data_IF_064728693696
#
_entry.id   IF_064728693696
#
_cell.length_a   1.000
_cell.length_b   1.000
_cell.length_c   1.000
_cell.angle_alpha   90.00
_cell.angle_beta   90.00
_cell.angle_gamma   90.00
#
_symmetry.space_group_name_H-M   'P 1'
#
loop_
_entity.id
_entity.type
_entity.pdbx_description
1 polymer ?
#
# COMPACT_ATOMS: atom_id res chain seq x y z
N UNK A 1 0.58 21.40 86.92
CA UNK A 1 -0.97 22.74 87.05
C UNK A 1 -1.65 23.08 85.60
N UNK A 2 -3.17 23.00 85.87
CA UNK A 2 -3.95 23.23 85.08
C UNK A 2 -4.53 22.75 83.17
N UNK A 3 -4.76 21.71 82.65
CA UNK A 3 -6.25 22.11 82.48
C UNK A 3 -6.71 23.50 81.57
N UNK A 4 -6.98 22.81 80.80
CA UNK A 4 -8.43 23.41 79.98
C UNK A 4 -8.60 22.85 78.91
N UNK A 5 -9.74 22.48 78.39
CA UNK A 5 -10.68 21.62 77.19
C UNK A 5 -10.91 22.85 76.20
N UNK A 6 -10.97 22.50 75.15
CA UNK A 6 -12.24 23.16 74.31
C UNK A 6 -12.37 22.70 73.00
N UNK A 7 -13.60 22.06 73.23
CA UNK A 7 -14.99 21.74 72.28
C UNK A 7 -14.25 21.37 70.52
N UNK A 8 -15.11 20.28 70.34
CA UNK A 8 -15.87 19.82 69.21
C UNK A 8 -16.24 20.83 68.12
N UNK A 9 -15.97 20.62 66.80
CA UNK A 9 -17.06 21.03 65.89
C UNK A 9 -16.62 20.67 64.57
N UNK A 10 -17.96 19.37 64.19
CA UNK A 10 -17.81 18.50 63.50
C UNK A 10 -18.00 19.44 62.05
N UNK A 11 -16.96 19.55 60.90
CA UNK A 11 -17.67 19.82 59.82
C UNK A 11 -17.35 18.23 58.65
N UNK A 12 -18.80 17.98 58.24
CA UNK A 12 -18.73 17.17 57.54
C UNK A 12 -18.14 17.61 55.99
N UNK A 13 -17.15 17.28 55.95
CA UNK A 13 -16.60 17.90 54.06
C UNK A 13 -17.30 16.89 53.38
N UNK A 14 -17.86 17.12 52.48
CA UNK A 14 -17.96 15.81 51.28
C UNK A 14 -17.31 16.24 50.48
N UNK A 15 -16.40 14.49 50.50
CA UNK A 15 -15.61 14.06 49.54
C UNK A 15 -16.16 13.75 48.21
N UNK A 16 -16.26 14.33 47.38
CA UNK A 16 -16.46 14.18 46.16
C UNK A 16 -15.33 13.31 45.38
N UNK A 17 -15.74 12.57 45.24
CA UNK A 17 -15.55 11.24 44.78
C UNK A 17 -15.25 11.19 42.87
N UNK A 18 -13.79 11.87 42.85
CA UNK A 18 -13.92 11.79 41.54
C UNK A 18 -13.05 10.80 40.91
N UNK A 19 -14.04 9.64 40.30
CA UNK A 19 -14.32 8.83 39.85
C UNK A 19 -13.49 9.40 37.77
N UNK A 20 -12.32 8.58 37.72
CA UNK A 20 -12.02 9.32 36.29
C UNK A 20 -12.88 8.12 35.50
N UNK A 21 -13.43 9.18 34.23
CA UNK A 21 -14.45 8.51 33.19
C UNK A 21 -13.47 7.88 32.35
N UNK A 22 -13.11 6.30 32.78
CA UNK A 22 -12.33 5.41 31.35
C UNK A 22 -13.37 5.96 30.37
N UNK A 23 -12.70 6.82 29.42
CA UNK A 23 -13.11 6.64 28.18
C UNK A 23 -12.93 5.38 27.48
N UNK A 24 -13.63 4.61 27.49
CA UNK A 24 -14.23 3.34 26.36
C UNK A 24 -14.20 4.10 24.62
N UNK A 25 -12.67 3.81 25.11
CA UNK A 25 -12.15 4.03 23.75
C UNK A 25 -13.33 3.02 22.52
N UNK A 26 -14.39 3.54 21.72
CA UNK A 26 -14.79 2.83 20.75
C UNK A 26 -14.13 2.02 20.17
N UNK A 27 -13.95 0.63 20.50
CA UNK A 27 -13.27 -0.33 19.46
C UNK A 27 -14.34 -0.20 18.48
N UNK A 28 -14.14 0.37 16.99
CA UNK A 28 -14.78 0.35 15.94
C UNK A 28 -15.03 -0.63 16.00
N UNK A 29 -16.38 -1.19 15.10
CA UNK A 29 -17.03 -2.32 14.94
C UNK A 29 -15.69 -2.92 14.17
N UNK A 30 -15.63 -4.27 13.77
CA UNK A 30 -14.67 -4.95 12.14
C UNK A 30 -15.49 -4.12 10.99
N UNK A 31 -14.85 -3.61 10.42
CA UNK A 31 -16.06 -3.31 8.89
C UNK A 31 -16.58 -4.83 8.29
N UNK A 32 -17.35 -4.75 7.57
CA UNK A 32 -18.13 -6.24 7.10
C UNK A 32 -17.01 -6.56 5.89
N UNK A 33 -16.49 -7.58 5.78
CA UNK A 33 -15.41 -8.11 4.30
C UNK A 33 -15.89 -7.12 3.45
N UNK A 34 -14.80 -6.35 2.88
CA UNK A 34 -15.20 -5.39 1.93
C UNK A 34 -14.64 -6.18 0.72
N UNK A 35 -15.25 -5.56 -0.63
CA UNK A 35 -14.49 -5.88 -2.00
C UNK A 35 -12.74 -5.52 -1.75
N UNK A 36 -12.02 -6.90 -2.11
CA UNK A 36 -10.45 -6.60 -1.83
C UNK A 36 -10.16 -5.69 -3.00
N UNK A 37 -9.19 -4.66 -3.03
CA UNK A 37 -9.25 -3.87 -4.24
C UNK A 37 -8.06 -3.74 -3.88
N UNK A 38 -6.69 -3.59 -5.41
CA UNK A 38 -5.53 -3.43 -5.25
C UNK A 38 -5.19 -2.47 -6.88
N UNK A 39 -4.70 -1.50 -6.60
CA UNK A 39 -4.45 -0.63 -8.27
C UNK A 39 -3.05 -0.41 -8.09
N UNK A 40 -2.67 -1.27 -9.28
CA UNK A 40 -1.34 -1.36 -9.50
C UNK A 40 -0.90 -0.10 -11.14
N UNK A 41 0.71 0.21 -10.92
CA UNK A 41 0.76 1.21 -12.11
C UNK A 41 2.49 0.36 -12.58
N UNK A 42 2.85 0.36 -13.30
CA UNK A 42 4.47 0.25 -14.05
C UNK A 42 5.39 0.91 -13.40
N UNK A 43 5.68 2.30 -13.61
CA UNK A 43 6.35 2.93 -12.87
C UNK A 43 6.08 4.49 -12.15
N UNK A 44 4.92 4.65 -12.70
CA UNK A 44 4.88 6.27 -12.35
C UNK A 44 3.39 6.13 -11.70
N UNK A 45 3.05 6.80 -10.62
CA UNK A 45 1.74 6.90 -9.68
C UNK A 45 1.83 8.51 -9.28
N UNK A 46 1.61 9.20 -10.41
CA UNK A 46 1.09 10.39 -10.06
C UNK A 46 -0.53 10.99 -10.23
N UNK A 47 -0.86 12.55 -10.03
CA UNK A 47 -2.10 12.76 -9.91
C UNK A 47 -3.29 11.63 -10.31
N UNK A 48 -3.36 11.63 -11.90
CA UNK A 48 -4.22 10.84 -12.35
C UNK A 48 -4.52 9.53 -11.46
N UNK A 49 -3.28 8.97 -11.29
CA UNK A 49 -3.61 7.97 -10.28
C UNK A 49 -3.84 7.34 -9.37
N UNK A 50 -3.70 8.44 -8.31
CA UNK A 50 -4.16 9.16 -6.83
C UNK A 50 -5.36 9.30 -7.26
N UNK A 51 -5.80 10.30 -7.66
CA UNK A 51 -7.48 10.63 -8.13
C UNK A 51 -8.46 9.02 -8.70
N UNK A 52 -8.03 8.30 -9.51
CA UNK A 52 -8.53 7.17 -9.85
C UNK A 52 -8.26 6.25 -8.26
N UNK A 53 -7.22 6.13 -7.39
CA UNK A 53 -7.46 5.13 -6.38
C UNK A 53 -8.19 6.27 -5.84
N UNK A 54 -8.43 7.37 -5.14
CA UNK A 54 -9.44 7.81 -4.83
C UNK A 54 -11.38 7.38 -5.06
N UNK A 55 -11.00 7.73 -6.23
CA UNK A 55 -12.63 7.13 -6.68
C UNK A 55 -12.54 6.05 -6.30
N UNK A 56 -11.50 4.72 -6.59
CA UNK A 56 -11.65 3.52 -6.33
C UNK A 56 -12.61 3.12 -4.44
N UNK A 57 -12.37 4.57 -3.49
CA UNK A 57 -12.57 3.81 -2.29
C UNK A 57 -14.00 4.33 -1.66
N UNK A 58 -14.68 4.80 -2.90
CA UNK A 58 -16.21 5.16 -3.11
C UNK A 58 -16.50 6.34 -2.20
N UNK A 59 -15.77 7.72 -1.51
CA UNK A 59 -15.93 8.28 -0.43
C UNK A 59 -15.18 9.50 -0.89
N UNK A 60 -16.01 10.70 -0.83
CA UNK A 60 -15.87 11.94 -1.98
C UNK A 60 -14.39 12.73 -1.04
N UNK A 61 -14.33 12.58 -0.02
CA UNK A 61 -12.56 12.53 0.56
C UNK A 61 -12.10 11.81 1.25
N UNK A 62 -11.05 10.64 0.64
CA UNK A 62 -10.78 9.91 1.22
C UNK A 62 -9.55 10.37 2.06
N UNK A 63 -9.22 9.16 3.37
CA UNK A 63 -8.24 9.32 3.80
C UNK A 63 -6.53 8.43 2.99
N UNK A 64 -5.76 8.89 2.50
CA UNK A 64 -5.02 7.82 1.93
C UNK A 64 -3.73 8.26 2.29
N UNK A 65 -3.01 7.09 3.01
CA UNK A 65 -1.74 6.95 3.26
C UNK A 65 -1.07 5.97 2.51
N UNK A 66 0.40 7.44 1.91
CA UNK A 66 1.55 6.86 1.28
C UNK A 66 2.74 6.53 2.61
N UNK A 67 2.96 4.85 1.94
CA UNK A 67 3.89 3.97 2.54
C UNK A 67 4.77 3.98 2.42
N UNK A 68 6.05 4.80 2.33
CA UNK A 68 7.24 5.03 1.65
C UNK A 68 8.62 4.11 1.99
N UNK A 69 8.09 3.02 2.13
CA UNK A 69 9.39 2.19 2.86
C UNK A 69 10.21 1.61 1.74
N UNK A 70 9.73 1.27 0.55
CA UNK A 70 10.44 0.92 -0.23
C UNK A 70 11.84 1.86 -1.23
N UNK A 71 11.40 3.29 -0.40
CA UNK A 71 12.18 4.30 -0.69
C UNK A 71 13.13 4.82 0.80
N UNK A 72 12.79 4.12 1.37
CA UNK A 72 13.63 4.50 3.02
C UNK A 72 13.07 5.42 3.23
N UNK A 73 11.42 5.83 3.06
CA UNK A 73 11.45 6.98 3.73
C UNK A 73 11.93 8.30 3.66
N UNK A 74 12.15 8.41 1.97
CA UNK A 74 12.80 9.45 1.75
C UNK A 74 11.81 10.79 1.49
N UNK A 75 12.31 11.77 2.07
CA UNK A 75 11.92 13.14 2.04
C UNK A 75 11.08 13.12 0.80
N UNK A 76 12.32 13.68 -0.01
CA UNK A 76 11.84 14.17 -1.36
C UNK A 76 10.35 13.33 -2.15
N UNK A 77 10.36 12.33 -1.71
CA UNK A 77 9.15 11.40 -2.31
C UNK A 77 7.87 11.66 -1.14
N UNK A 78 8.24 12.03 -0.23
CA UNK A 78 7.01 12.52 1.00
C UNK A 78 6.67 14.04 0.86
N UNK A 79 7.37 14.78 0.41
CA UNK A 79 7.22 16.02 -0.26
C UNK A 79 6.27 16.00 -1.50
N UNK A 80 6.74 15.47 -2.01
CA UNK A 80 6.13 15.05 -3.72
C UNK A 80 4.46 14.70 -3.85
N UNK A 81 4.40 13.29 -2.31
CA UNK A 81 3.32 12.78 -2.45
C UNK A 81 1.94 14.14 -1.79
N UNK A 82 2.47 14.96 -0.82
CA UNK A 82 1.88 15.95 -0.27
C UNK A 82 1.50 16.96 -1.19
N UNK A 83 2.42 17.28 -2.36
CA UNK A 83 2.30 18.28 -3.66
C UNK A 83 1.60 17.46 -4.36
N UNK A 84 1.19 16.25 -5.34
CA UNK A 84 0.72 15.51 -5.94
C UNK A 84 -1.20 15.60 -5.36
N UNK A 85 -1.03 15.42 -3.84
CA UNK A 85 -2.25 15.49 -3.01
C UNK A 85 -2.60 17.20 -3.01
N UNK A 86 -2.09 18.01 -3.18
CA UNK A 86 -3.02 19.24 -3.10
C UNK A 86 -3.42 20.12 -3.85
N UNK A 87 -3.97 19.12 -5.05
CA UNK A 87 -4.90 19.75 -5.70
C UNK A 87 -6.36 18.88 -6.02
N UNK A 88 -6.09 17.79 -4.55
CA UNK A 88 -7.23 16.70 -5.18
C UNK A 88 -8.04 16.92 -3.75
N UNK A 89 -9.48 16.23 -3.79
CA UNK A 89 -9.98 16.13 -2.61
C UNK A 89 -9.86 14.75 -2.05
N UNK A 90 -8.55 14.74 -1.35
CA UNK A 90 -8.48 13.46 -0.49
C UNK A 90 -8.07 14.05 0.96
N UNK A 91 -7.49 13.60 1.98
CA UNK A 91 -6.90 13.91 3.06
C UNK A 91 -5.05 12.92 3.06
N UNK A 92 -4.29 13.33 2.82
CA UNK A 92 -3.25 12.87 2.65
C UNK A 92 -2.15 12.56 3.71
N UNK A 93 -2.26 11.34 3.96
CA UNK A 93 -1.08 10.66 5.19
C UNK A 93 -0.03 10.31 4.92
N UNK A 94 1.08 10.22 5.78
CA UNK A 94 2.33 9.31 5.70
C UNK A 94 2.87 8.90 6.88
N UNK A 95 3.04 7.39 6.52
CA UNK A 95 3.34 6.41 7.86
C UNK A 95 4.79 5.74 7.26
N UNK A 96 5.56 6.16 7.96
CA UNK A 96 6.87 5.92 7.47
C UNK A 96 7.34 4.89 8.40
N UNK A 97 8.37 4.13 8.73
CA UNK A 97 8.47 2.70 8.49
C UNK A 97 9.73 2.11 8.75
N UNK A 98 10.99 2.58 8.24
CA UNK A 98 12.40 2.05 8.14
C UNK A 98 12.88 2.41 9.34
N UNK A 99 12.91 4.26 9.87
CA UNK A 99 12.98 4.24 11.34
C UNK A 99 12.32 5.07 12.42
N UNK A 100 11.68 5.68 11.75
CA UNK A 100 10.75 6.31 12.60
C UNK A 100 9.44 5.74 13.43
N UNK A 101 9.36 4.35 12.96
CA UNK A 101 8.26 3.24 13.59
C UNK A 101 8.75 3.27 15.19
N UNK A 102 9.65 3.50 15.44
CA UNK A 102 10.12 3.73 16.97
C UNK A 102 9.42 5.09 17.90
N UNK A 103 8.92 5.58 16.71
CA UNK A 103 7.97 6.74 17.54
C UNK A 103 6.37 6.36 17.29
N UNK A 104 6.16 5.93 16.98
CA UNK A 104 4.71 5.78 16.61
C UNK A 104 3.88 4.55 17.77
N UNK A 105 2.72 5.83 18.18
CA UNK A 105 1.92 5.34 19.07
C UNK A 105 1.05 4.20 19.08
N UNK A 106 0.51 3.72 17.82
CA UNK A 106 -0.35 3.22 17.05
C UNK A 106 0.44 1.77 17.04
N UNK A 107 -0.54 0.73 16.70
CA UNK A 107 -0.33 -0.35 16.27
C UNK A 107 -0.31 -0.33 14.51
N UNK A 108 0.49 -0.70 13.11
CA UNK A 108 0.10 -1.39 12.26
C UNK A 108 -0.91 -1.26 11.91
N UNK A 109 -2.09 -2.01 12.39
CA UNK A 109 -3.46 -2.27 12.38
C UNK A 109 -4.21 -1.30 12.31
N UNK A 110 -3.97 -0.20 13.43
CA UNK A 110 -4.50 0.74 13.71
C UNK A 110 -4.06 1.58 12.87
N UNK A 111 -3.11 1.77 12.20
CA UNK A 111 -2.82 2.93 11.33
C UNK A 111 -3.33 2.99 9.65
N UNK A 112 -3.42 1.43 9.68
CA UNK A 112 -4.41 0.82 8.48
C UNK A 112 -5.50 0.66 8.31
N UNK A 113 -6.31 0.30 9.31
CA UNK A 113 -7.55 -0.07 9.15
C UNK A 113 -8.86 1.44 9.64
N UNK A 114 -7.72 2.60 10.17
CA UNK A 114 -8.54 3.75 10.21
C UNK A 114 -8.22 5.14 8.73
N UNK A 115 -7.40 4.45 7.35
CA UNK A 115 -7.16 4.98 6.38
C UNK A 115 -8.73 4.24 4.99
N UNK A 116 -8.53 4.92 4.01
CA UNK A 116 -9.42 4.48 2.88
C UNK A 116 -8.45 3.60 1.40
N UNK A 117 -7.09 4.22 1.64
CA UNK A 117 -6.31 3.79 0.56
C UNK A 117 -4.86 4.02 1.20
N UNK A 118 -4.26 3.05 1.00
CA UNK A 118 -2.88 2.71 1.31
C UNK A 118 -2.00 3.11 -0.27
N UNK A 119 -0.78 3.89 -0.38
CA UNK A 119 -0.08 3.83 -1.74
C UNK A 119 1.25 3.32 -1.12
N UNK A 120 1.85 2.16 -1.92
CA UNK A 120 3.23 2.32 -1.40
C UNK A 120 4.02 2.58 -2.40
N UNK A 121 5.54 3.27 -2.25
CA UNK A 121 6.43 3.74 -2.95
C UNK A 121 7.17 2.92 -4.10
N UNK A 122 7.95 3.63 -5.14
CA UNK A 122 8.76 2.05 -5.48
C UNK A 122 9.97 2.38 -5.04
N UNK A 123 10.76 1.52 -5.46
CA UNK A 123 12.10 1.92 -4.97
C UNK A 123 12.93 0.53 -4.74
N UNK A 124 13.32 -0.08 -3.49
CA UNK A 124 13.89 -1.08 -3.27
C UNK A 124 13.18 -2.18 -2.83
N UNK A 125 12.45 -3.50 -3.33
CA UNK A 125 11.24 -4.37 -2.99
C UNK A 125 11.77 -4.94 -2.16
N UNK A 126 13.21 -5.65 -1.98
CA UNK A 126 13.66 -6.75 -1.36
C UNK A 126 13.89 -6.22 0.36
N UNK A 127 14.08 -4.71 0.52
CA UNK A 127 14.42 -4.18 1.35
C UNK A 127 13.02 -3.86 2.40
N UNK A 128 11.65 -3.27 1.28
CA UNK A 128 10.69 -3.24 1.75
C UNK A 128 9.83 -4.61 2.48
N UNK A 129 10.01 -5.17 1.51
CA UNK A 129 9.46 -6.78 2.36
C UNK A 129 10.28 -7.13 3.63
N UNK A 130 11.30 -7.16 3.12
CA UNK A 130 12.30 -7.47 4.65
C UNK A 130 11.84 -6.70 6.31
N UNK A 131 11.76 -5.28 5.61
CA UNK A 131 11.10 -4.43 6.80
C UNK A 131 9.41 -5.12 7.11
N UNK A 132 9.05 -5.09 6.22
CA UNK A 132 6.93 -5.07 6.45
C UNK A 132 6.84 -6.86 6.97
N UNK A 133 8.18 -7.76 6.91
CA UNK A 133 7.62 -9.14 8.05
C UNK A 133 8.13 -8.91 8.81
N UNK A 134 9.23 -8.38 8.84
CA UNK A 134 10.19 -8.02 10.54
C UNK A 134 9.03 -7.39 11.05
N UNK A 135 8.41 -6.41 11.01
CA UNK A 135 7.38 -5.62 11.97
C UNK A 135 5.96 -6.13 11.61
N UNK A 136 6.02 -6.66 11.11
CA UNK A 136 3.93 -7.37 11.19
C UNK A 136 3.14 -6.84 9.89
N UNK A 137 3.97 -5.46 8.93
CA UNK A 137 3.32 -4.56 8.26
C UNK A 137 2.60 -5.35 7.51
N UNK A 138 3.09 -6.72 6.86
CA UNK A 138 2.32 -7.74 5.77
C UNK A 138 1.38 -7.93 6.11
N UNK A 139 0.84 -8.74 7.50
CA UNK A 139 -0.18 -8.88 7.96
C UNK A 139 -1.04 -7.77 8.32
N UNK A 140 -1.09 -6.84 8.80
CA UNK A 140 -1.72 -5.81 8.64
C UNK A 140 -2.18 -4.93 8.01
N UNK A 141 -1.71 -5.08 6.23
CA UNK A 141 -1.68 -4.81 5.49
C UNK A 141 -2.82 -5.93 5.00
N UNK A 142 -2.91 -7.17 4.96
CA UNK A 142 -3.48 -8.13 4.58
C UNK A 142 -4.55 -8.16 5.02
N UNK A 143 -4.70 -7.62 6.20
CA UNK A 143 -5.92 -7.61 7.26
C UNK A 143 -6.97 -5.77 7.13
N UNK A 144 -5.98 -4.94 6.12
CA UNK A 144 -6.63 -3.89 6.08
C UNK A 144 -7.29 -4.12 4.24
N UNK A 145 -6.69 -4.72 3.40
CA UNK A 145 -7.47 -5.30 2.01
C UNK A 145 -8.71 -5.90 2.27
N UNK A 146 -8.61 -7.05 3.42
CA UNK A 146 -9.74 -8.00 3.29
C UNK A 146 -10.73 -6.99 4.25
N UNK A 147 -10.98 -6.09 4.75
CA UNK A 147 -11.81 -4.88 4.98
C UNK A 147 -11.98 -3.90 3.73
N UNK A 148 -11.44 -4.22 3.07
CA UNK A 148 -11.79 -3.26 1.91
C UNK A 148 -11.21 -2.07 1.48
N UNK A 149 -10.09 -1.95 2.31
CA UNK A 149 -8.87 -0.76 2.01
C UNK A 149 -8.14 -0.37 0.64
N UNK A 150 -8.20 0.16 -0.01
CA UNK A 150 -7.83 -0.30 -1.69
C UNK A 150 -6.30 0.35 -1.08
N UNK A 151 -5.65 -0.95 -1.86
CA UNK A 151 -3.95 -1.05 -1.95
C UNK A 151 -3.72 -0.61 -3.05
N UNK A 152 -2.72 -0.29 -2.89
CA UNK A 152 -1.70 0.66 -4.58
C UNK A 152 -0.45 0.92 -4.68
N UNK A 153 0.25 1.52 -6.00
CA UNK A 153 1.57 1.95 -6.01
C UNK A 153 2.11 1.07 -7.53
N UNK A 154 3.27 1.66 -7.66
CA UNK A 154 3.94 1.99 -8.46
C UNK A 154 5.38 0.93 -8.35
N UNK A 155 5.98 0.32 -9.74
CA UNK A 155 7.40 -0.41 -8.99
C UNK A 155 7.18 -1.56 -7.98
N UNK A 156 8.16 -1.32 -7.21
CA UNK A 156 7.91 -1.94 -6.03
C UNK A 156 7.20 -1.73 -5.16
N UNK A 157 5.87 -0.59 -5.33
CA UNK A 157 4.95 -0.92 -4.88
C UNK A 157 4.00 -1.31 -5.80
N UNK A 158 4.10 -1.80 -6.50
CA UNK A 158 2.75 -2.43 -7.36
C UNK A 158 3.38 -4.18 -7.51
N UNK A 159 5.27 -4.23 -7.47
CA UNK A 159 5.44 -5.83 -7.42
C UNK A 159 5.15 -6.28 -6.30
N UNK A 160 4.93 -5.86 -5.17
CA UNK A 160 4.72 -6.40 -3.69
C UNK A 160 3.70 -7.14 -3.59
N UNK A 161 2.53 -6.94 -4.29
CA UNK A 161 1.45 -7.57 -4.08
C UNK A 161 1.27 -8.81 -4.78
N UNK A 162 2.09 -9.42 -5.76
CA UNK A 162 1.95 -10.30 -6.44
C UNK A 162 2.63 -11.70 -5.61
N UNK A 163 2.39 -13.02 -6.23
CA UNK A 163 3.40 -13.63 -5.59
C UNK A 163 4.90 -13.51 -6.48
N UNK A 164 5.42 -13.21 -7.26
CA UNK A 164 6.84 -13.05 -7.93
C UNK A 164 6.78 -11.94 -8.85
N UNK A 165 7.92 -11.59 -9.05
CA UNK A 165 7.94 -11.03 -9.95
C UNK A 165 9.82 -10.11 -10.53
N UNK A 166 10.14 -9.23 -11.05
CA UNK A 166 11.11 -9.05 -11.75
C UNK A 166 11.36 -7.72 -11.09
N UNK A 167 12.93 -7.63 -10.48
CA UNK A 167 13.31 -6.46 -9.87
C UNK A 167 14.88 -6.05 -9.72
N UNK A 168 15.17 -4.81 -9.68
CA UNK A 168 16.64 -4.41 -9.50
C UNK A 168 17.42 -4.21 -8.14
N UNK A 169 16.49 -4.53 -7.41
CA UNK A 169 16.55 -4.83 -5.79
C UNK A 169 18.37 -5.63 -5.76
N UNK A 170 18.89 -6.00 -6.33
CA UNK A 170 20.28 -6.51 -6.28
C UNK A 170 21.23 -5.99 -7.20
N UNK A 171 22.30 -5.91 -6.81
CA UNK A 171 23.32 -5.35 -7.05
C UNK A 171 23.77 -6.04 -8.53
N UNK A 172 24.36 -5.02 -9.79
CA UNK A 172 24.83 -5.77 -10.77
C UNK A 172 23.46 -6.08 -11.96
N UNK A 173 22.63 -6.28 -11.59
CA UNK A 173 21.34 -7.60 -12.51
C UNK A 173 20.07 -7.23 -11.92
N UNK A 174 19.16 -7.27 -12.86
CA UNK A 174 17.67 -7.65 -12.56
C UNK A 174 17.64 -9.12 -12.56
N UNK A 175 16.68 -9.37 -11.28
CA UNK A 175 16.35 -10.79 -10.93
C UNK A 175 15.16 -11.16 -10.38
N UNK A 176 14.82 -12.41 -10.50
CA UNK A 176 13.86 -12.72 -9.54
C UNK A 176 13.85 -12.54 -8.42
N UNK A 177 12.16 -12.23 -8.00
CA UNK A 177 11.80 -11.96 -6.51
C UNK A 177 10.67 -12.54 -6.21
N UNK A 178 10.41 -12.92 -4.80
CA UNK A 178 9.01 -13.80 -4.37
C UNK A 178 8.95 -12.60 -3.43
N UNK A 179 7.37 -12.35 -3.65
CA UNK A 179 6.50 -11.17 -2.97
C UNK A 179 5.61 -11.73 -2.21
N UNK A 180 4.44 -10.86 -1.70
CA UNK A 180 3.58 -11.12 -0.18
C UNK A 180 2.55 -12.68 -0.73
N UNK A 181 2.04 -11.99 -2.12
CA UNK A 181 1.52 -13.35 -2.94
C UNK A 181 -0.09 -12.89 -2.46
N UNK A 182 -0.77 -11.38 -2.67
CA UNK A 182 -1.99 -11.31 -2.32
C UNK A 182 -2.66 -11.27 -3.67
N UNK A 183 -1.81 -10.65 -4.74
CA UNK A 183 -2.34 -11.24 -6.16
C UNK A 183 -1.59 -12.56 -6.56
N UNK A 184 -2.49 -13.27 -7.67
CA UNK A 184 -1.85 -14.36 -7.76
C UNK A 184 -0.98 -13.89 -9.47
N UNK A 185 0.20 -15.32 -9.64
CA UNK A 185 0.97 -15.36 -10.36
C UNK A 185 2.25 -13.93 -10.40
N UNK A 186 2.86 -13.65 -11.20
CA UNK A 186 4.04 -12.47 -11.59
C UNK A 186 3.50 -10.97 -12.24
N UNK A 187 4.10 -10.06 -11.77
CA UNK A 187 4.86 -8.83 -12.64
C UNK A 187 5.66 -8.82 -12.68
N UNK A 188 5.84 -7.87 -13.59
CA UNK A 188 7.22 -7.08 -14.37
C UNK A 188 6.64 -5.71 -14.36
N UNK A 189 7.31 -4.41 -13.54
CA UNK A 189 6.79 -3.13 -13.98
C UNK A 189 7.70 -2.76 -15.11
N UNK A 190 7.86 -1.25 -15.43
CA UNK A 190 8.87 -0.62 -15.89
C UNK A 190 9.82 -1.56 -17.63
N UNK A 191 8.40 -2.08 -18.16
CA UNK A 191 8.08 -3.18 -19.30
C UNK A 191 8.94 -2.32 -20.84
N UNK A 192 8.70 -1.29 -20.78
CA UNK A 192 8.43 -0.03 -21.99
C UNK A 192 9.73 0.56 -21.84
N UNK A 193 10.50 0.84 -20.40
CA UNK A 193 11.39 1.75 -20.46
C UNK A 193 12.57 1.15 -19.12
N UNK A 194 13.00 0.26 -19.15
CA UNK A 194 14.27 -0.21 -18.45
C UNK A 194 14.32 -1.59 -19.85
N UNK A 195 15.32 -1.41 -20.74
CA UNK A 195 15.90 -2.35 -21.84
C UNK A 195 15.84 -3.92 -21.10
N UNK A 196 16.39 -4.33 -19.72
CA UNK A 196 16.55 -5.30 -19.59
C UNK A 196 15.58 -6.52 -19.15
N UNK A 197 14.23 -5.24 -18.66
CA UNK A 197 12.46 -6.21 -17.93
C UNK A 197 12.18 -7.30 -19.18
N UNK A 198 11.85 -6.43 -19.84
CA UNK A 198 11.10 -7.52 -21.01
C UNK A 198 11.67 -8.86 -21.58
N UNK A 199 13.13 -8.62 -21.87
CA UNK A 199 13.93 -10.28 -21.99
C UNK A 199 14.24 -10.93 -20.80
N UNK A 200 14.19 -10.26 -19.80
CA UNK A 200 14.67 -11.35 -18.74
C UNK A 200 13.07 -11.80 -18.19
N UNK A 201 11.67 -11.21 -17.68
CA UNK A 201 10.72 -11.69 -17.64
C UNK A 201 9.89 -12.86 -18.60
N UNK A 202 10.32 -12.36 -20.18
CA UNK A 202 9.65 -13.94 -20.81
C UNK A 202 10.90 -14.71 -20.71
N UNK A 203 12.78 -14.66 -20.44
CA UNK A 203 13.10 -15.74 -20.28
C UNK A 203 12.57 -16.71 -19.03
N UNK A 204 12.10 -16.16 -18.23
CA UNK A 204 12.05 -16.29 -16.71
C UNK A 204 10.80 -17.63 -16.87
N UNK A 205 9.67 -16.90 -17.79
CA UNK A 205 8.27 -17.42 -17.85
C UNK A 205 8.36 -18.53 -18.99
N UNK A 206 9.54 -18.83 -19.72
CA UNK A 206 9.74 -19.39 -20.87
C UNK A 206 10.42 -20.49 -20.52
N UNK A 207 11.26 -20.71 -19.46
CA UNK A 207 11.70 -21.24 -18.19
C UNK A 207 11.25 -22.21 -17.25
N UNK A 208 10.06 -21.31 -16.87
CA UNK A 208 9.15 -21.99 -16.11
C UNK A 208 9.77 -21.59 -14.50
N UNK A 209 10.43 -21.05 -14.37
CA UNK A 209 11.43 -20.11 -13.14
C UNK A 209 9.92 -19.45 -12.97
N UNK A 210 9.44 -18.64 -13.33
CA UNK A 210 8.42 -17.66 -13.09
C UNK A 210 7.20 -18.06 -13.72
N UNK A 211 5.84 -17.83 -12.83
CA UNK A 211 4.59 -17.96 -13.01
C UNK A 211 4.37 -17.16 -14.44
N UNK A 212 3.26 -16.95 -15.46
CA UNK A 212 2.84 -16.28 -16.10
C UNK A 212 2.35 -15.26 -15.41
N UNK A 213 2.15 -13.73 -15.85
CA UNK A 213 1.61 -12.24 -15.54
C UNK A 213 1.71 -11.55 -15.86
N UNK A 214 1.69 -10.58 -15.28
CA UNK A 214 1.19 -9.14 -16.36
C UNK A 214 2.54 -8.27 -16.24
N UNK A 215 3.03 -7.45 -17.33
CA UNK A 215 3.82 -6.92 -17.34
C UNK A 215 3.13 -5.51 -17.74
N UNK A 216 3.47 -4.10 -16.86
CA UNK A 216 3.06 -3.20 -17.35
C UNK A 216 4.00 -1.71 -18.05
N UNK A 217 4.01 -1.05 -18.46
CA UNK A 217 4.47 0.18 -19.14
C UNK A 217 4.16 1.25 -17.95
N UNK A 218 5.41 2.12 -18.15
CA UNK A 218 5.45 2.97 -16.90
C UNK A 218 4.20 3.72 -16.68
N UNK A 219 3.81 4.21 -17.64
CA UNK A 219 2.18 4.81 -17.31
C UNK A 219 0.81 4.14 -17.93
N UNK A 220 1.02 3.23 -17.66
CA UNK A 220 0.11 1.72 -17.50
C UNK A 220 -0.04 0.54 -16.30
N UNK A 221 -1.26 0.05 -16.13
CA UNK A 221 -1.19 -0.38 -15.02
C UNK A 221 -2.71 -0.91 -14.88
N UNK A 222 -2.99 -1.57 -13.65
CA UNK A 222 -4.36 -2.53 -13.70
C UNK A 222 -5.09 -2.36 -11.99
N UNK A 223 -6.51 -2.49 -12.43
CA UNK A 223 -7.13 -2.29 -11.36
C UNK A 223 -7.60 -3.86 -11.16
N UNK A 224 -7.46 -4.42 -10.14
CA UNK A 224 -7.91 -6.20 -9.37
C UNK A 224 -9.39 -5.26 -8.16
N UNK A 225 -9.96 -6.49 -8.64
CA UNK A 225 -11.34 -6.48 -7.85
C UNK A 225 -10.67 -8.37 -7.20
N UNK A 226 -10.23 -8.60 -5.92
CA UNK A 226 -10.18 -9.55 -5.41
C UNK A 226 -8.49 -10.20 -6.13
N UNK A 227 -8.68 -11.46 -7.27
CA UNK A 227 -7.70 -11.42 -7.37
C UNK A 227 -8.03 -11.36 -9.70
N UNK A 228 -9.07 -10.78 -9.49
CA UNK A 228 -9.93 -10.60 -11.10
C UNK A 228 -9.39 -9.19 -11.67
N UNK A 229 -8.63 -9.44 -12.88
CA UNK A 229 -8.28 -7.73 -13.37
C UNK A 229 -10.11 -7.55 -13.70
N UNK A 230 -10.36 -6.78 -12.97
CA UNK A 230 -11.80 -5.25 -13.71
C UNK A 230 -11.72 -4.35 -14.62
N UNK A 231 -9.70 -3.47 -14.61
CA UNK A 231 -10.01 -2.66 -15.45
C UNK A 231 -8.26 -2.50 -15.81
N UNK A 232 -8.56 -2.34 -17.03
CA UNK A 232 -6.91 -1.89 -17.40
C UNK A 232 -6.83 -0.10 -17.52
N UNK A 233 -5.72 0.00 -17.01
CA UNK A 233 -5.88 1.89 -17.20
C UNK A 233 -4.35 2.47 -17.55
N UNK A 234 -4.27 3.24 -18.30
CA UNK A 234 -3.05 4.50 -18.57
C UNK A 234 -3.42 5.60 -18.45
N UNK A 235 -2.50 6.57 -17.85
CA UNK A 235 -2.16 8.02 -17.21
C UNK A 235 -1.52 8.73 -18.84
N UNK A 236 -1.18 8.15 -19.92
CA UNK A 236 -0.49 8.49 -20.94
C UNK A 236 -0.64 7.50 -22.17
N UNK A 237 -1.27 8.14 -23.20
CA UNK A 237 -1.27 7.54 -24.46
C UNK A 237 -0.67 6.22 -25.33
N UNK A 238 -0.83 5.29 -25.43
CA UNK A 238 0.04 4.44 -26.02
C UNK A 238 0.71 4.08 -25.19
N UNK A 239 0.80 4.06 -24.12
CA UNK A 239 1.16 3.50 -23.32
C UNK A 239 0.41 1.43 -22.63
N UNK A 240 1.06 0.44 -22.60
CA UNK A 240 0.33 -0.78 -22.45
C UNK A 240 0.83 -1.65 -20.86
N UNK A 241 -0.13 -2.82 -21.61
CA UNK A 241 -0.44 -3.89 -19.99
C UNK A 241 -0.38 -5.40 -20.92
N UNK A 242 0.54 -6.45 -20.30
CA UNK A 242 0.38 -7.06 -21.49
C UNK A 242 0.39 -8.51 -19.85
N UNK A 243 -0.13 -9.48 -20.82
CA UNK A 243 -0.53 -10.75 -20.29
C UNK A 243 0.42 -11.92 -20.69
N UNK A 244 1.75 -11.98 -20.40
CA UNK A 244 2.52 -12.99 -20.60
C UNK A 244 2.35 -14.37 -20.08
N UNK A 245 2.72 -14.43 -21.08
CA UNK A 245 2.36 -16.72 -20.85
C UNK A 245 3.04 -17.82 -21.79
N UNK A 246 2.64 -18.81 -21.48
CA UNK A 246 3.75 -20.33 -22.61
C UNK A 246 2.06 -20.40 -23.30
N UNK A 247 2.42 -20.23 -24.92
CA UNK A 247 1.27 -21.17 -24.94
C UNK A 247 1.70 -21.61 -26.10
N UNK A 248 1.70 -22.89 -26.21
CA UNK A 248 2.49 -23.69 -27.55
C UNK A 248 3.77 -24.35 -28.00
N UNK A 249 4.45 -24.07 -26.34
CA UNK A 249 5.33 -23.85 -26.36
C UNK A 249 6.44 -22.54 -26.41
N UNK A 250 5.89 -21.83 -26.81
CA UNK A 250 6.34 -20.31 -27.33
C UNK A 250 5.81 -19.23 -26.09
N UNK A 251 6.89 -17.67 -26.09
CA UNK A 251 6.09 -16.59 -25.62
C UNK A 251 4.91 -16.32 -26.13
N UNK A 252 3.88 -16.06 -25.45
CA UNK A 252 2.97 -15.04 -26.11
C UNK A 252 2.32 -13.87 -25.20
N UNK A 253 2.46 -12.65 -25.68
CA UNK A 253 2.45 -11.42 -25.10
C UNK A 253 0.93 -11.05 -25.48
N UNK A 254 0.20 -11.35 -24.74
CA UNK A 254 -1.42 -11.12 -25.10
C UNK A 254 -0.81 -9.12 -24.25
N UNK A 255 -1.35 -8.47 -25.57
CA UNK A 255 -1.36 -6.97 -25.15
C UNK A 255 -3.00 -6.70 -24.66
N UNK A 256 -3.40 -5.57 -23.31
CA UNK A 256 -4.02 -5.19 -22.88
C UNK A 256 -4.59 -4.24 -23.08
N UNK A 257 -5.70 -3.89 -24.05
CA UNK A 257 -6.28 -2.15 -24.18
C UNK A 257 -6.09 -1.48 -22.98
N UNK A 258 -5.53 -0.14 -22.66
CA UNK A 258 -6.29 0.50 -21.42
C UNK A 258 -7.10 1.00 -21.71
N UNK A 259 -8.16 1.68 -20.84
CA UNK A 259 -8.79 3.07 -20.70
C UNK A 259 -7.65 3.97 -20.34
N UNK A 260 -8.20 5.54 -20.62
CA UNK A 260 -7.34 6.65 -20.17
C UNK A 260 -7.95 6.78 -18.53
N UNK A 261 -7.40 7.32 -17.91
CA UNK A 261 -7.73 7.85 -16.54
C UNK A 261 -7.22 9.28 -16.48
N UNK A 262 -7.77 10.24 -16.43
CA UNK A 262 -7.39 12.17 -16.20
C UNK A 262 -7.33 12.10 -14.64
#
# INVERSE_FOLDING_TARGET
>A
MKRRDFLSSSLFGAAALWAPRLSVDAFSSPRPAGTRKILIAGGVYNEPWVRYMAQLTGKPRPKLVFLPTASADNVTGILNWYKTCSTLEVTPMVQESFIASTRQSQSWEEVFLNVDGIVCSGGNTLNQQAIWKAQGIDIALRKAWDQGVVLGGASAGSLCWFEEGTTDSRPKELSKVLCLGFLKGSHCPHYDAEPGRRPLYQKLIASGEMKPGYACDNNAGIYFEDNAVKRVVASKAGSKVYYVSMVGGKINERVMEPDMIA
#
